data_IF_811154330490
#
_entry.id   IF_811154330490
#
_cell.length_a   1.000
_cell.length_b   1.000
_cell.length_c   1.000
_cell.angle_alpha   90.00
_cell.angle_beta   90.00
_cell.angle_gamma   90.00
#
_symmetry.space_group_name_H-M   'P 1'
#
loop_
_entity.id
_entity.type
_entity.pdbx_description
1 polymer ?
#
# COMPACT_ATOMS: atom_id res chain seq x y z
N UNK A 1 55.59 59.66 43.82
CA UNK A 1 55.15 59.68 42.60
C UNK A 1 54.03 58.11 42.68
N UNK A 2 53.23 58.23 42.32
CA UNK A 2 51.88 57.46 42.49
C UNK A 2 51.53 56.65 41.30
N UNK A 3 51.90 55.44 40.68
CA UNK A 3 51.24 54.49 39.74
C UNK A 3 50.23 53.98 40.04
N UNK A 4 49.35 54.14 39.39
CA UNK A 4 47.77 53.89 39.27
C UNK A 4 47.40 52.33 38.24
N UNK A 5 47.51 51.51 39.33
CA UNK A 5 47.19 50.12 38.63
C UNK A 5 45.65 50.42 38.38
N UNK A 6 45.23 50.04 36.66
CA UNK A 6 43.87 49.93 36.10
C UNK A 6 43.61 48.32 35.74
N UNK A 7 43.08 47.96 36.97
CA UNK A 7 42.45 46.27 36.86
C UNK A 7 41.18 46.24 35.89
N UNK A 8 41.65 45.92 34.44
CA UNK A 8 40.84 45.61 33.20
C UNK A 8 40.00 44.11 33.67
N UNK A 9 38.64 44.43 34.61
CA UNK A 9 38.46 42.77 34.54
C UNK A 9 36.93 42.41 33.24
N UNK A 10 37.87 41.38 32.50
CA UNK A 10 36.96 40.90 31.61
C UNK A 10 35.87 40.31 31.93
N UNK A 11 35.53 40.42 31.67
CA UNK A 11 33.62 39.54 31.74
C UNK A 11 33.39 38.50 30.44
N UNK A 12 34.15 37.22 31.02
CA UNK A 12 33.36 36.43 29.89
C UNK A 12 32.00 35.78 29.95
N UNK A 13 31.25 36.46 29.42
CA UNK A 13 29.64 36.09 28.86
C UNK A 13 29.76 34.70 28.60
N UNK A 14 29.92 33.54 29.15
CA UNK A 14 29.62 32.32 28.55
C UNK A 14 27.94 32.00 28.33
N UNK A 15 27.85 32.25 26.86
CA UNK A 15 26.99 31.68 26.02
C UNK A 15 26.52 30.28 26.26
N UNK A 16 25.81 29.67 27.49
CA UNK A 16 25.71 28.57 27.51
C UNK A 16 24.41 28.17 26.43
N UNK A 17 24.51 27.49 25.42
CA UNK A 17 23.79 27.16 24.41
C UNK A 17 22.88 26.22 25.24
N UNK A 18 21.78 26.21 25.39
CA UNK A 18 20.34 25.26 25.75
C UNK A 18 20.54 24.39 24.64
N UNK A 19 21.07 23.65 24.40
CA UNK A 19 20.24 22.40 23.62
C UNK A 19 19.00 22.06 24.58
N UNK A 20 17.83 22.49 23.92
CA UNK A 20 16.76 21.92 23.94
C UNK A 20 16.47 20.59 23.82
N UNK A 21 16.52 19.89 24.72
CA UNK A 21 16.25 18.38 25.16
C UNK A 21 15.06 18.24 24.05
N UNK A 22 15.16 17.92 22.97
CA UNK A 22 14.28 17.64 21.76
C UNK A 22 13.25 16.50 22.48
N UNK A 23 12.56 17.00 22.70
CA UNK A 23 11.38 15.26 23.42
C UNK A 23 11.42 14.31 22.52
N UNK A 24 11.30 13.17 22.87
CA UNK A 24 11.08 11.63 22.41
C UNK A 24 10.07 12.15 20.77
N UNK A 25 10.46 12.38 19.85
CA UNK A 25 9.64 12.35 18.59
C UNK A 25 8.43 11.58 18.44
N UNK A 26 6.97 11.98 18.35
CA UNK A 26 5.65 11.15 18.52
C UNK A 26 5.68 11.17 16.78
N UNK A 27 5.30 9.76 16.35
CA UNK A 27 4.95 9.93 15.18
C UNK A 27 3.26 9.22 14.82
N UNK A 28 2.41 9.23 14.48
CA UNK A 28 1.11 8.38 14.05
C UNK A 28 1.08 7.50 12.99
N UNK A 29 0.34 6.38 12.73
CA UNK A 29 0.62 5.77 12.01
C UNK A 29 -0.98 5.21 12.06
N UNK A 30 -1.77 5.65 10.89
CA UNK A 30 -2.86 5.14 10.64
C UNK A 30 -3.67 4.31 9.64
N UNK A 31 -3.59 2.74 9.80
CA UNK A 31 -4.15 1.93 8.68
C UNK A 31 -6.08 1.89 8.65
N UNK A 32 -6.08 1.22 7.18
CA UNK A 32 -7.29 0.84 6.62
C UNK A 32 -7.99 0.10 7.88
N UNK A 33 -7.74 -0.97 8.41
CA UNK A 33 -8.29 -2.15 9.36
C UNK A 33 -6.71 -2.41 10.11
N UNK A 34 -6.64 -3.49 11.12
CA UNK A 34 -6.09 -4.14 11.72
C UNK A 34 -6.49 -5.05 11.45
N UNK A 35 -6.83 -5.98 10.85
CA UNK A 35 -7.60 -7.15 10.23
C UNK A 35 -6.74 -7.73 8.85
N UNK A 36 -6.85 -6.61 8.02
CA UNK A 36 -5.99 -7.49 6.88
C UNK A 36 -4.21 -7.35 6.69
N UNK A 37 -3.92 -8.44 6.97
CA UNK A 37 -2.54 -8.56 7.26
C UNK A 37 -1.91 -8.16 6.44
N UNK A 38 -2.06 -6.99 5.40
CA UNK A 38 -0.56 -6.39 4.68
C UNK A 38 -1.12 -4.95 5.86
N UNK A 39 -1.89 -4.32 6.29
CA UNK A 39 -2.25 -3.63 7.29
C UNK A 39 -1.41 -4.19 8.99
N UNK A 40 -1.76 -5.02 8.94
CA UNK A 40 -0.87 -5.53 9.94
C UNK A 40 0.46 -5.70 10.26
N UNK A 41 1.33 -6.07 8.92
CA UNK A 41 2.88 -5.53 8.73
C UNK A 41 3.12 -4.49 8.35
N UNK A 42 2.38 -3.53 7.87
CA UNK A 42 2.57 -2.34 8.01
C UNK A 42 2.83 -1.70 8.99
N UNK A 43 1.80 -2.37 10.26
CA UNK A 43 2.45 -1.70 11.42
C UNK A 43 3.65 -2.26 12.44
N UNK A 44 3.49 -3.27 12.46
CA UNK A 44 4.90 -3.91 12.60
C UNK A 44 6.26 -3.70 12.32
N UNK A 45 6.21 -3.14 10.84
CA UNK A 45 7.44 -2.65 10.35
C UNK A 45 7.08 -0.91 10.69
N UNK A 46 6.20 0.10 10.89
CA UNK A 46 6.44 0.82 11.42
C UNK A 46 7.12 1.20 13.39
N UNK A 47 6.78 -0.06 14.05
CA UNK A 47 7.08 -0.52 15.41
C UNK A 47 8.58 -0.34 15.08
N UNK A 48 9.05 -1.38 14.44
CA UNK A 48 10.28 -1.59 14.40
C UNK A 48 10.97 -0.47 13.99
N UNK A 49 11.01 0.53 13.36
CA UNK A 49 11.36 1.34 12.67
C UNK A 49 11.09 2.80 13.83
N UNK A 50 10.34 2.81 14.33
CA UNK A 50 9.75 3.91 15.54
C UNK A 50 10.93 3.49 17.03
N UNK A 51 10.92 1.73 17.03
CA UNK A 51 12.07 1.70 18.01
C UNK A 51 13.29 2.26 17.95
N UNK A 52 13.61 1.77 16.58
CA UNK A 52 15.28 1.75 16.58
C UNK A 52 15.58 3.46 16.12
N UNK A 53 14.68 4.15 15.83
CA UNK A 53 14.73 5.28 16.01
C UNK A 53 14.33 6.55 17.45
N UNK A 54 14.24 5.55 18.30
CA UNK A 54 13.84 6.36 19.73
C UNK A 54 12.39 7.11 19.34
N UNK A 55 11.58 6.45 19.28
CA UNK A 55 10.49 7.61 18.74
C UNK A 55 9.16 7.22 19.02
N UNK A 56 8.31 7.78 20.10
CA UNK A 56 6.75 6.82 20.16
C UNK A 56 6.03 7.07 18.78
N UNK A 57 5.55 5.60 19.01
CA UNK A 57 4.55 5.58 17.74
C UNK A 57 3.27 5.34 18.40
N UNK A 58 2.10 6.25 17.71
CA UNK A 58 0.99 6.37 18.27
C UNK A 58 0.36 5.22 17.12
N UNK A 59 -1.08 4.26 17.47
CA UNK A 59 -1.50 3.92 16.17
C UNK A 59 -2.66 3.97 16.62
N UNK A 60 -3.62 3.97 15.13
CA UNK A 60 -5.05 4.36 14.85
C UNK A 60 -5.83 3.50 13.60
N UNK A 61 -6.88 2.76 13.29
CA UNK A 61 -7.55 2.56 12.24
C UNK A 61 -8.72 2.65 12.05
N UNK A 62 -9.21 2.59 10.92
CA UNK A 62 -10.64 2.14 10.17
C UNK A 62 -11.15 1.15 10.81
N UNK A 63 -12.09 0.63 10.86
CA UNK A 63 -13.30 -0.59 11.14
C UNK A 63 -13.18 -1.57 10.05
N UNK A 64 -13.13 -0.96 9.24
CA UNK A 64 -13.52 -1.72 7.63
C UNK A 64 -12.29 -1.13 6.69
N UNK A 65 -12.57 -1.49 5.52
CA UNK A 65 -12.27 -0.64 3.99
C UNK A 65 -13.38 0.27 3.85
N UNK A 66 -13.01 1.51 3.84
CA UNK A 66 -13.95 3.06 3.65
C UNK A 66 -14.68 3.65 5.17
N UNK A 67 -13.97 3.27 6.06
CA UNK A 67 -14.04 3.51 6.99
C UNK A 67 -13.67 5.26 7.31
N UNK A 68 -13.70 5.79 6.66
CA UNK A 68 -13.26 7.22 7.18
C UNK A 68 -13.45 7.85 7.83
N UNK A 69 -14.83 7.74 8.64
CA UNK A 69 -14.83 8.44 10.72
C UNK A 69 -14.05 8.19 11.31
N UNK A 70 -13.92 6.93 11.49
CA UNK A 70 -12.52 5.82 12.33
C UNK A 70 -11.25 6.51 11.94
N UNK A 71 -11.06 6.97 10.67
CA UNK A 71 -9.16 7.30 10.24
C UNK A 71 -9.27 8.87 10.61
N UNK A 72 -10.66 9.19 10.49
CA UNK A 72 -10.54 10.94 10.99
C UNK A 72 -10.67 11.47 12.77
N UNK A 73 -11.12 10.31 13.36
CA UNK A 73 -11.16 10.52 14.32
C UNK A 73 -9.74 10.28 15.22
N UNK A 74 -8.89 9.28 14.44
CA UNK A 74 -7.48 8.81 14.51
C UNK A 74 -6.19 9.62 14.55
N UNK A 75 -6.97 11.06 13.43
CA UNK A 75 -6.01 12.06 13.17
C UNK A 75 -6.86 12.95 14.30
N UNK A 76 -7.61 13.15 14.64
CA UNK A 76 -7.41 14.24 15.75
C UNK A 76 -7.11 13.85 17.78
N UNK A 77 -7.15 12.57 17.49
CA UNK A 77 -6.70 12.12 18.56
C UNK A 77 -5.00 11.86 18.69
N UNK A 78 -4.39 11.39 17.65
CA UNK A 78 -2.94 11.66 17.48
C UNK A 78 -2.73 13.46 17.57
N UNK A 79 -3.06 14.40 17.01
CA UNK A 79 -3.29 15.71 16.95
C UNK A 79 -2.98 16.00 18.15
N UNK A 80 -3.87 15.59 18.64
CA UNK A 80 -4.10 16.56 20.65
C UNK A 80 -3.07 15.48 21.26
N UNK A 81 -2.23 13.84 20.99
CA UNK A 81 -1.64 13.57 21.76
C UNK A 81 -0.29 14.00 21.52
N UNK A 82 0.31 15.38 19.93
CA UNK A 82 1.38 15.82 19.80
C UNK A 82 2.62 15.13 18.47
N UNK A 83 1.27 14.44 17.82
CA UNK A 83 2.16 13.73 16.44
C UNK A 83 2.67 14.87 15.78
N UNK A 84 4.04 14.64 15.49
CA UNK A 84 4.32 15.11 14.29
C UNK A 84 4.69 15.21 12.84
N UNK A 85 4.35 14.19 12.83
CA UNK A 85 3.88 13.40 11.85
C UNK A 85 2.83 12.15 11.66
N UNK A 86 2.08 12.46 10.89
CA UNK A 86 0.89 11.04 10.40
C UNK A 86 1.23 10.30 9.03
N UNK A 87 1.12 9.00 9.07
CA UNK A 87 1.79 8.25 8.41
C UNK A 87 0.30 7.57 8.06
N UNK A 88 -0.33 8.15 6.81
CA UNK A 88 -2.13 7.60 6.78
C UNK A 88 -2.28 6.24 5.49
N UNK A 89 -2.61 5.13 5.60
CA UNK A 89 -3.62 4.93 4.48
C UNK A 89 -4.96 5.15 4.30
N UNK A 90 -5.26 5.79 3.13
CA UNK A 90 -6.69 6.72 3.43
C UNK A 90 -7.72 5.64 2.97
N UNK A 91 -8.73 4.99 3.74
CA UNK A 91 -9.50 4.52 3.14
C UNK A 91 -10.51 5.25 1.87
N UNK A 92 -10.76 6.59 2.18
CA UNK A 92 -11.09 7.45 1.11
C UNK A 92 -10.40 8.75 0.98
N UNK A 93 -9.98 8.52 -0.39
CA UNK A 93 -9.20 9.30 -1.01
C UNK A 93 -9.68 11.00 -0.83
N UNK A 94 -10.61 11.22 -1.01
CA UNK A 94 -11.06 12.56 -1.26
C UNK A 94 -11.30 12.63 0.44
N UNK A 95 -12.41 12.10 1.53
CA UNK A 95 -12.85 12.53 2.50
C UNK A 95 -12.34 12.86 3.56
N UNK A 96 -11.27 11.82 3.19
CA UNK A 96 -9.91 12.41 4.74
C UNK A 96 -9.80 13.42 4.10
N UNK A 97 -9.54 14.53 3.23
CA UNK A 97 -8.48 15.46 2.64
C UNK A 97 -8.83 16.60 3.72
N UNK A 98 -10.13 17.13 4.21
CA UNK A 98 -10.39 18.34 5.32
C UNK A 98 -9.30 17.51 6.83
N UNK A 99 -9.68 16.85 6.85
CA UNK A 99 -8.55 16.62 8.17
C UNK A 99 -6.96 16.23 7.93
N UNK A 100 -6.94 16.06 6.82
CA UNK A 100 -5.69 16.32 7.15
C UNK A 100 -5.19 17.26 6.59
N UNK A 101 -6.11 18.50 6.15
CA UNK A 101 -5.35 20.01 6.01
C UNK A 101 -5.25 20.28 7.22
N UNK A 102 -6.43 20.06 8.30
CA UNK A 102 -6.17 20.52 9.63
C UNK A 102 -4.74 19.98 10.34
N UNK A 103 -4.24 18.86 10.07
CA UNK A 103 -3.13 18.49 10.60
C UNK A 103 -2.21 18.84 10.12
N UNK A 104 -2.52 19.18 8.85
CA UNK A 104 -1.47 20.27 8.03
C UNK A 104 -1.17 21.23 9.00
N UNK A 105 -2.43 22.15 8.72
CA UNK A 105 -2.44 23.52 9.61
C UNK A 105 -1.69 23.70 10.55
N UNK A 106 -2.12 22.70 11.47
CA UNK A 106 -1.24 23.16 12.61
C UNK A 106 0.48 22.06 12.85
N UNK A 107 0.47 22.06 11.61
CA UNK A 107 2.23 21.60 11.63
C UNK A 107 2.60 20.85 11.63
N UNK A 108 1.96 19.58 11.65
CA UNK A 108 2.17 18.25 11.23
C UNK A 108 2.08 17.72 9.95
N UNK A 109 3.39 16.73 9.83
CA UNK A 109 3.75 15.99 8.43
C UNK A 109 3.06 15.41 8.15
N UNK A 110 2.47 15.26 6.83
CA UNK A 110 1.36 14.14 6.44
C UNK A 110 1.84 13.05 5.37
N UNK A 111 1.88 11.96 5.58
CA UNK A 111 2.79 11.29 4.45
C UNK A 111 1.03 10.04 4.42
N UNK A 112 0.97 9.91 2.65
CA UNK A 112 0.22 9.00 2.58
C UNK A 112 1.04 7.72 2.10
N UNK A 113 0.27 6.82 2.85
CA UNK A 113 1.01 5.37 2.27
C UNK A 113 0.37 4.53 1.59
N UNK A 114 0.82 3.64 0.49
CA UNK A 114 -0.07 2.80 -0.28
C UNK A 114 -1.44 3.66 -1.47
N UNK A 115 -1.94 4.26 -0.33
CA UNK A 115 -3.31 4.52 -1.22
C UNK A 115 -2.80 6.26 -1.51
N UNK A 116 -2.86 6.65 -2.83
CA UNK A 116 -2.90 8.57 -2.43
C UNK A 116 -3.93 8.71 -1.85
N UNK A 117 -3.86 9.89 -1.51
CA UNK A 117 -5.13 11.52 -1.82
C UNK A 117 -5.93 11.82 -3.88
N UNK A 118 -6.66 12.40 -3.15
CA UNK A 118 -7.43 13.40 -4.55
C UNK A 118 -7.84 14.34 -3.82
N UNK A 119 -7.37 15.81 -4.05
CA UNK A 119 -5.97 15.89 -4.91
C UNK A 119 -4.83 15.11 -3.95
N UNK A 120 -3.61 14.77 -4.73
CA UNK A 120 -2.67 14.04 -4.45
C UNK A 120 -1.70 15.11 -3.38
N UNK A 121 -1.81 16.14 -3.66
CA UNK A 121 -1.03 17.41 -2.94
C UNK A 121 -1.74 17.61 -1.45
N UNK A 122 -2.67 16.80 -1.29
CA UNK A 122 -3.10 17.14 0.19
C UNK A 122 -2.40 16.43 1.31
N UNK A 123 -1.14 15.38 0.73
CA UNK A 123 -0.50 15.20 1.68
C UNK A 123 0.84 15.88 1.10
N UNK A 124 1.90 16.07 2.25
CA UNK A 124 3.23 16.21 1.60
C UNK A 124 4.17 15.03 1.15
N UNK A 125 3.76 13.88 1.09
CA UNK A 125 4.54 12.47 0.45
C UNK A 125 3.71 11.79 0.18
N UNK A 126 3.64 10.80 -0.65
CA UNK A 126 3.24 9.78 -0.47
C UNK A 126 4.45 8.59 -1.02
N UNK A 127 4.25 7.43 -0.06
CA UNK A 127 5.36 5.99 0.21
C UNK A 127 4.10 5.01 -0.37
N UNK A 128 4.33 4.78 -1.80
CA UNK A 128 3.71 3.16 -2.24
C UNK A 128 4.19 2.53 -2.68
N UNK A 129 3.72 1.28 -3.34
CA UNK A 129 4.24 0.67 -4.27
C UNK A 129 3.41 1.03 -5.77
N UNK A 130 4.15 1.40 -6.70
CA UNK A 130 3.61 1.26 -8.38
C UNK A 130 2.27 0.33 -8.57
N UNK A 131 1.59 0.62 -8.03
CA UNK A 131 0.35 -0.43 -8.30
C UNK A 131 -0.22 -0.26 -9.92
N UNK A 132 0.23 0.74 -11.07
CA UNK A 132 -0.18 0.28 -12.00
C UNK A 132 1.09 -1.13 -12.93
N UNK A 133 2.17 -0.84 -11.91
CA UNK A 133 3.62 -1.62 -12.65
C UNK A 133 3.14 -2.62 -12.07
N UNK A 134 2.62 -2.96 -11.12
CA UNK A 134 2.32 -4.16 -10.24
C UNK A 134 1.14 -5.23 -11.01
N UNK A 135 -0.18 -4.41 -11.82
CA UNK A 135 -1.12 -4.86 -12.33
C UNK A 135 -0.35 -5.22 -13.86
N UNK A 136 0.37 -4.62 -13.87
CA UNK A 136 1.14 -4.09 -15.62
C UNK A 136 1.84 -6.10 -15.86
N UNK A 137 3.05 -6.16 -14.35
CA UNK A 137 3.16 -7.49 -14.59
C UNK A 137 2.39 -8.56 -14.36
N UNK A 138 1.44 -8.76 -13.60
CA UNK A 138 0.68 -9.75 -13.97
C UNK A 138 -0.13 -9.99 -14.79
N UNK A 139 -0.22 -8.95 -15.45
CA UNK A 139 -1.09 -8.72 -16.93
C UNK A 139 -0.16 -9.50 -18.41
N UNK A 140 0.68 -8.94 -18.13
CA UNK A 140 2.06 -9.28 -19.22
C UNK A 140 2.39 -11.14 -18.81
N UNK A 141 2.11 -11.39 -17.08
CA UNK A 141 1.94 -13.12 -16.97
C UNK A 141 1.38 -13.52 -18.02
N UNK A 142 -0.11 -13.05 -17.44
CA UNK A 142 -1.63 -13.65 -17.64
C UNK A 142 -1.30 -14.20 -18.91
N UNK A 143 -1.20 -13.11 -19.82
CA UNK A 143 -1.06 -13.21 -21.28
C UNK A 143 -0.46 -14.22 -21.57
N UNK A 144 0.54 -14.27 -21.29
CA UNK A 144 2.02 -15.31 -21.47
C UNK A 144 1.07 -17.01 -21.08
N UNK A 145 0.92 -16.95 -20.21
CA UNK A 145 0.59 -18.14 -19.52
C UNK A 145 -0.63 -18.64 -20.16
N UNK A 146 -1.51 -17.82 -20.76
CA UNK A 146 -2.51 -18.23 -21.42
C UNK A 146 -2.33 -19.05 -23.17
N UNK A 147 -0.41 -18.96 -23.28
CA UNK A 147 -0.30 -19.33 -24.70
C UNK A 147 -1.30 -19.03 -25.92
N UNK A 148 -1.68 -17.90 -26.20
CA UNK A 148 -2.64 -17.15 -27.34
C UNK A 148 -4.01 -18.56 -27.19
N UNK A 149 -4.46 -18.52 -26.12
CA UNK A 149 -5.63 -19.14 -25.97
C UNK A 149 -6.59 -17.79 -25.73
N UNK A 150 -8.08 -17.55 -26.42
CA UNK A 150 -9.14 -16.80 -26.26
C UNK A 150 -9.39 -16.52 -24.18
N UNK A 151 -8.86 -15.20 -24.03
CA UNK A 151 -9.15 -15.06 -22.97
C UNK A 151 -11.11 -14.92 -22.42
N UNK A 152 -11.46 -15.24 -21.31
CA UNK A 152 -12.74 -14.81 -20.56
C UNK A 152 -12.39 -14.47 -19.26
N UNK A 153 -11.86 -13.04 -19.50
CA UNK A 153 -11.47 -12.58 -17.89
C UNK A 153 -12.60 -11.89 -17.15
N UNK A 154 -12.10 -12.68 -15.86
CA UNK A 154 -12.92 -11.87 -14.95
C UNK A 154 -12.18 -11.03 -13.92
N UNK A 155 -12.47 -9.75 -13.34
CA UNK A 155 -12.12 -8.72 -12.69
C UNK A 155 -12.70 -8.65 -11.27
N UNK A 156 -11.68 -9.53 -10.59
CA UNK A 156 -12.22 -8.95 -8.77
C UNK A 156 -11.61 -7.74 -8.08
N UNK A 157 -12.65 -7.05 -8.68
CA UNK A 157 -11.87 -5.23 -8.47
C UNK A 157 -11.87 -5.12 -6.71
N UNK A 158 -11.71 -3.88 -6.51
CA UNK A 158 -11.35 -3.11 -5.15
C UNK A 158 -12.82 -2.51 -4.63
N UNK A 159 -13.21 -1.68 -5.28
CA UNK A 159 -14.49 -0.74 -5.38
C UNK A 159 -14.25 0.32 -6.36
N UNK A 160 -15.40 1.04 -6.63
CA UNK A 160 -15.50 2.38 -7.95
C UNK A 160 -14.22 3.53 -7.22
N UNK A 161 -13.66 3.66 -7.66
CA UNK A 161 -12.80 5.24 -7.70
C UNK A 161 -11.86 5.35 -6.70
N UNK A 162 -11.34 4.08 -6.01
CA UNK A 162 -10.56 4.16 -5.99
C UNK A 162 -8.73 3.79 -6.18
N UNK A 163 -8.31 4.96 -5.87
CA UNK A 163 -6.75 4.71 -7.02
C UNK A 163 -6.44 3.02 -6.84
N UNK A 164 -5.87 3.04 -6.43
CA UNK A 164 -5.08 1.68 -6.13
C UNK A 164 -6.13 0.33 -6.68
N UNK A 165 -7.17 0.42 -6.44
CA UNK A 165 -8.00 -0.32 -7.54
C UNK A 165 -7.97 -0.07 -9.13
N UNK A 166 -7.91 1.50 -9.67
CA UNK A 166 -7.67 1.77 -11.03
C UNK A 166 -6.80 1.81 -11.63
N UNK A 167 -5.44 2.02 -10.55
CA UNK A 167 -4.24 1.58 -11.37
C UNK A 167 -3.78 0.08 -11.33
N UNK A 168 -3.91 -0.75 -10.45
CA UNK A 168 -4.08 -2.40 -10.63
C UNK A 168 -4.75 -2.77 -11.96
N UNK A 169 -5.84 -2.56 -11.81
CA UNK A 169 -6.72 -3.01 -12.96
C UNK A 169 -6.43 -2.27 -14.56
N UNK A 170 -5.99 -1.34 -14.40
CA UNK A 170 -5.64 -0.62 -15.91
C UNK A 170 -4.45 -1.26 -16.25
N UNK A 171 -3.15 -1.13 -14.97
CA UNK A 171 -1.90 -2.10 -15.31
C UNK A 171 -1.80 -3.30 -15.94
N UNK A 172 -2.98 -4.37 -15.44
CA UNK A 172 -3.32 -5.48 -15.56
C UNK A 172 -3.86 -5.79 -17.10
N UNK A 173 -5.05 -4.90 -17.47
CA UNK A 173 -5.09 -4.93 -18.66
C UNK A 173 -4.29 -4.47 -19.80
N UNK A 174 -3.98 -3.12 -19.24
CA UNK A 174 -2.52 -2.92 -20.07
C UNK A 174 -1.94 -3.67 -20.67
N UNK A 175 -0.72 -4.60 -19.53
CA UNK A 175 -0.06 -5.79 -19.83
C UNK A 175 -0.25 -7.28 -20.37
N UNK A 176 -1.74 -7.60 -20.17
CA UNK A 176 -2.11 -8.07 -20.58
C UNK A 176 -3.04 -8.05 -22.73
N UNK A 177 -2.66 -6.68 -22.80
CA UNK A 177 -2.31 -6.22 -24.48
C UNK A 177 -3.42 -5.27 -24.90
N UNK A 178 -4.80 -4.75 -24.15
CA UNK A 178 -5.61 -3.63 -23.93
C UNK A 178 -4.63 -2.22 -24.53
N UNK A 179 -5.01 -1.91 -25.65
CA UNK A 179 -4.91 -0.63 -26.44
C UNK A 179 -5.07 0.77 -25.42
N UNK A 180 -4.19 1.54 -25.42
CA UNK A 180 -4.27 3.26 -25.06
C UNK A 180 -4.45 3.23 -23.31
N UNK A 181 -4.50 2.08 -22.28
CA UNK A 181 -4.48 2.01 -21.42
C UNK A 181 -2.89 2.68 -20.48
N UNK A 182 -2.66 3.75 -19.88
CA UNK A 182 -1.63 4.20 -19.30
C UNK A 182 -1.81 4.28 -17.77
N UNK A 183 -0.82 4.61 -17.09
CA UNK A 183 -0.79 4.99 -15.42
C UNK A 183 -1.52 6.11 -15.07
N UNK A 184 -2.06 7.09 -16.40
CA UNK A 184 -2.64 8.46 -15.77
C UNK A 184 -3.98 8.21 -16.15
N UNK A 185 -4.38 7.07 -16.55
CA UNK A 185 -5.99 6.74 -16.65
C UNK A 185 -6.82 6.47 -15.25
N UNK A 186 -7.85 7.45 -14.78
CA UNK A 186 -8.38 7.75 -13.96
C UNK A 186 -9.41 6.90 -13.36
N UNK A 187 -10.29 5.78 -14.40
CA UNK A 187 -11.43 5.24 -14.53
C UNK A 187 -11.23 4.25 -14.99
N UNK A 188 -11.91 2.85 -14.15
CA UNK A 188 -11.10 1.38 -14.73
C UNK A 188 -11.95 1.48 -16.12
N UNK A 189 -10.50 0.78 -17.04
CA UNK A 189 -10.45 0.44 -18.51
C UNK A 189 -11.68 -0.37 -18.51
N UNK A 190 -12.02 -0.60 -19.90
CA UNK A 190 -12.67 -1.77 -20.70
C UNK A 190 -12.24 -2.45 -21.53
N UNK A 191 -11.88 -3.48 -21.84
CA UNK A 191 -11.62 -4.97 -22.97
C UNK A 191 -12.84 -5.55 -23.18
N UNK A 192 -12.78 -5.86 -24.63
CA UNK A 192 -14.03 -7.11 -24.83
C UNK A 192 -13.50 -8.81 -24.39
N UNK A 193 -11.99 -8.79 -23.76
CA UNK A 193 -11.86 -9.87 -23.41
C UNK A 193 -12.52 -10.03 -21.96
N UNK A 194 -12.95 -8.85 -21.30
CA UNK A 194 -13.24 -8.99 -19.69
C UNK A 194 -14.57 -9.28 -19.40
N UNK A 195 -15.28 -10.61 -19.37
CA UNK A 195 -16.37 -11.10 -19.48
C UNK A 195 -17.47 -10.67 -18.30
N UNK A 196 -16.88 -10.52 -17.17
CA UNK A 196 -17.19 -10.06 -16.03
C UNK A 196 -16.43 -9.06 -14.99
N UNK A 197 -17.17 -7.78 -14.58
CA UNK A 197 -16.53 -6.74 -13.36
C UNK A 197 -16.97 -7.08 -12.33
N UNK A 198 -16.18 -7.41 -10.70
CA UNK A 198 -17.31 -7.32 -9.78
C UNK A 198 -16.63 -6.93 -8.84
N UNK A 199 -16.96 -6.21 -7.44
CA UNK A 199 -16.34 -5.59 -6.53
C UNK A 199 -15.62 -6.80 -5.67
N UNK A 200 -14.82 -6.85 -4.59
CA UNK A 200 -14.62 -7.75 -3.43
C UNK A 200 -14.33 -6.78 -2.21
N UNK A 201 -14.26 -5.50 -2.31
CA UNK A 201 -13.58 -4.52 -1.31
C UNK A 201 -12.12 -5.29 -0.77
N UNK A 202 -10.96 -5.71 -1.71
CA UNK A 202 -10.20 -6.51 -1.21
C UNK A 202 -10.23 -8.03 0.23
N UNK A 203 -12.02 -8.14 -0.08
CA UNK A 203 -12.07 -9.30 1.45
C UNK A 203 -12.37 -10.45 0.56
N UNK A 204 -12.33 -11.81 1.17
CA UNK A 204 -12.19 -12.76 0.75
C UNK A 204 -13.55 -12.78 0.57
N UNK A 205 -14.68 -12.99 1.74
CA UNK A 205 -15.65 -13.61 1.56
C UNK A 205 -16.75 -12.77 0.62
N UNK A 206 -16.47 -11.64 0.54
CA UNK A 206 -17.00 -10.61 -1.02
C UNK A 206 -16.13 -11.32 -2.14
N UNK A 207 -15.06 -11.25 -2.06
CA UNK A 207 -14.12 -12.10 -3.32
C UNK A 207 -15.04 -13.27 -3.88
N UNK A 208 -15.15 -14.10 -3.09
CA UNK A 208 -15.60 -15.36 -3.20
C UNK A 208 -17.16 -15.21 -3.73
N UNK A 209 -18.01 -14.32 -3.37
CA UNK A 209 -19.56 -14.26 -3.56
C UNK A 209 -19.21 -13.18 -5.25
N UNK A 210 -17.99 -12.40 -5.38
CA UNK A 210 -18.03 -11.68 -6.48
C UNK A 210 -17.72 -13.08 -7.63
N UNK A 211 -16.81 -14.35 -7.36
CA UNK A 211 -16.52 -14.55 -8.21
C UNK A 211 -17.89 -15.68 -8.51
N UNK A 212 -18.56 -16.26 -7.61
CA UNK A 212 -20.35 -17.18 -7.92
C UNK A 212 -20.76 -16.13 -8.75
N UNK A 213 -20.85 -14.71 -8.78
CA UNK A 213 -21.67 -14.23 -9.51
C UNK A 213 -21.35 -14.22 -10.80
N UNK A 214 -19.76 -13.83 -11.16
CA UNK A 214 -19.63 -13.74 -12.37
C UNK A 214 -19.22 -15.27 -12.85
N UNK A 215 -19.32 -16.67 -12.39
CA UNK A 215 -19.36 -18.01 -12.77
C UNK A 215 -20.53 -18.35 -13.64
N UNK A 216 -22.36 -17.58 -12.61
CA UNK A 216 -23.51 -17.37 -13.14
C UNK A 216 -23.38 -16.86 -14.56
N UNK A 217 -23.06 -15.88 -14.98
CA UNK A 217 -23.27 -14.59 -15.93
C UNK A 217 -21.96 -15.11 -16.91
N UNK A 218 -20.91 -15.79 -16.38
CA UNK A 218 -20.10 -16.08 -18.04
C UNK A 218 -19.22 -17.79 -17.29
N UNK A 219 -20.23 -18.83 -17.42
CA UNK A 219 -19.47 -20.66 -17.09
C UNK A 219 -17.85 -20.53 -17.83
N UNK A 220 -17.60 -19.95 -18.87
CA UNK A 220 -16.46 -19.78 -19.90
C UNK A 220 -15.29 -19.12 -19.35
N UNK A 221 -15.33 -18.57 -18.18
CA UNK A 221 -14.41 -17.68 -17.68
C UNK A 221 -12.93 -18.48 -17.00
N UNK A 222 -11.73 -18.24 -17.95
CA UNK A 222 -10.89 -18.83 -17.99
C UNK A 222 -9.62 -18.10 -17.31
N UNK A 223 -9.53 -17.19 -17.12
CA UNK A 223 -8.37 -15.75 -16.50
C UNK A 223 -9.09 -15.25 -15.17
N UNK A 224 -8.93 -15.09 -14.00
CA UNK A 224 -9.16 -14.22 -13.10
C UNK A 224 -7.84 -13.59 -12.02
N UNK A 225 -8.42 -11.74 -12.96
CA UNK A 225 -7.39 -10.93 -11.93
C UNK A 225 -8.34 -10.90 -10.51
N UNK A 226 -7.61 -11.34 -9.82
CA UNK A 226 -8.10 -10.70 -8.28
C UNK A 226 -7.25 -9.82 -7.95
N UNK A 227 -7.73 -8.21 -7.18
CA UNK A 227 -7.34 -7.21 -6.72
C UNK A 227 -5.91 -7.06 -5.75
N UNK A 228 -6.72 -8.22 -4.56
CA UNK A 228 -5.42 -8.99 -3.70
C UNK A 228 -5.30 -9.56 -3.10
N UNK A 229 -4.81 -10.65 -2.66
CA UNK A 229 -4.53 -11.91 -1.98
C UNK A 229 -5.80 -12.62 -1.44
N UNK A 230 -6.35 -11.80 -0.47
CA UNK A 230 -7.51 -12.32 0.52
C UNK A 230 -9.00 -12.05 -0.72
N UNK A 231 -8.63 -11.35 -1.88
CA UNK A 231 -10.18 -11.45 -2.59
C UNK A 231 -9.50 -13.08 -3.77
N UNK A 232 -8.14 -13.16 -4.32
CA UNK A 232 -8.13 -14.28 -5.06
C UNK A 232 -8.20 -15.87 -4.26
N UNK A 233 -8.45 -15.67 -2.45
CA UNK A 233 -8.43 -16.58 -1.86
C UNK A 233 -10.07 -16.91 -1.63
N UNK A 234 -10.27 -16.33 -2.09
CA UNK A 234 -12.21 -16.11 -1.85
C UNK A 234 -12.59 -16.35 -3.56
N UNK A 235 -11.64 -16.16 -4.26
CA UNK A 235 -12.02 -16.52 -5.90
C UNK A 235 -11.78 -18.19 -6.09
N UNK A 236 -10.55 -18.94 -4.78
CA UNK A 236 -10.27 -19.79 -5.12
C UNK A 236 -11.35 -20.98 -4.74
N UNK A 237 -12.05 -20.38 -3.65
CA UNK A 237 -12.92 -20.87 -2.67
C UNK A 237 -14.54 -21.60 -3.93
N UNK A 238 -14.64 -20.36 -4.36
CA UNK A 238 -15.62 -20.04 -5.39
C UNK A 238 -15.52 -21.28 -6.94
N UNK A 239 -14.18 -20.79 -6.88
CA UNK A 239 -13.92 -22.27 -8.42
C UNK A 239 -13.82 -23.29 -7.87
N UNK A 240 -13.11 -23.87 -6.57
CA UNK A 240 -12.93 -24.92 -6.52
C UNK A 240 -14.57 -25.59 -6.20
N UNK A 241 -15.44 -24.47 -5.30
CA UNK A 241 -17.24 -25.02 -4.66
C UNK A 241 -17.80 -25.75 -6.62
N UNK A 242 -17.41 -25.15 -7.40
CA UNK A 242 -17.83 -25.19 -9.07
C UNK A 242 -17.13 -25.92 -9.83
N UNK A 243 -15.94 -26.96 -9.09
CA UNK A 243 -15.36 -27.70 -9.91
C UNK A 243 -14.15 -26.96 -11.04
N UNK A 244 -14.31 -25.82 -10.99
CA UNK A 244 -13.13 -25.21 -11.92
C UNK A 244 -12.02 -24.38 -11.56
N UNK A 245 -11.41 -24.88 -10.22
CA UNK A 245 -9.78 -24.72 -10.12
C UNK A 245 -8.97 -25.02 -10.34
N UNK A 246 -8.70 -25.86 -11.62
CA UNK A 246 -7.62 -26.31 -12.19
C UNK A 246 -7.95 -26.02 -13.50
N UNK A 247 -9.00 -25.44 -14.44
CA UNK A 247 -9.35 -24.68 -15.64
C UNK A 247 -9.20 -23.30 -15.85
N UNK A 248 -9.14 -22.53 -14.46
CA UNK A 248 -8.73 -20.83 -14.33
C UNK A 248 -7.60 -21.04 -13.68
N UNK A 249 -7.07 -19.54 -14.39
CA UNK A 249 -5.55 -19.25 -13.90
C UNK A 249 -6.10 -17.91 -13.20
N UNK A 250 -5.55 -17.93 -12.26
CA UNK A 250 -5.66 -17.04 -11.12
C UNK A 250 -4.24 -16.03 -11.27
N UNK A 251 -4.60 -14.71 -11.12
CA UNK A 251 -3.36 -14.06 -10.83
C UNK A 251 -3.42 -12.92 -9.89
N UNK A 252 -2.94 -12.13 -8.67
CA UNK A 252 -3.03 -11.53 -7.69
C UNK A 252 -2.27 -10.20 -7.73
N UNK A 253 -2.14 -9.98 -6.65
CA UNK A 253 -0.77 -8.67 -6.32
C UNK A 253 -1.13 -8.33 -4.35
N UNK A 254 0.15 -9.01 -3.91
CA UNK A 254 0.81 -8.30 -2.70
C UNK A 254 1.55 -9.42 -2.24
N UNK A 255 1.83 -10.18 -2.27
CA UNK A 255 3.49 -11.08 -2.11
C UNK A 255 3.57 -11.38 -0.44
N UNK A 256 2.11 -11.62 0.14
CA UNK A 256 1.84 -12.22 1.49
C UNK A 256 2.72 -13.19 1.88
N UNK A 257 3.01 -14.20 2.70
CA UNK A 257 3.93 -15.40 2.85
C UNK A 257 2.61 -16.39 2.85
N UNK A 258 1.10 -16.19 2.94
CA UNK A 258 0.07 -16.97 2.21
C UNK A 258 0.21 -17.01 0.72
N UNK A 259 0.04 -15.70 0.02
CA UNK A 259 -0.06 -16.41 -1.33
C UNK A 259 1.11 -16.59 -2.14
N UNK A 260 2.02 -16.05 -1.52
CA UNK A 260 3.57 -16.67 -1.88
C UNK A 260 3.48 -18.32 -2.21
N UNK A 261 2.81 -18.94 -0.65
CA UNK A 261 2.56 -20.14 -0.67
C UNK A 261 1.51 -20.82 -1.76
N UNK A 262 0.53 -20.24 -2.01
CA UNK A 262 -0.57 -20.23 -2.81
C UNK A 262 0.07 -20.26 -4.68
N UNK A 263 0.93 -19.36 -4.36
CA UNK A 263 1.20 -19.64 -5.94
C UNK A 263 2.17 -20.84 -5.67
N UNK A 264 3.03 -21.12 -4.73
CA UNK A 264 4.05 -22.55 -4.92
C UNK A 264 3.20 -24.07 -4.91
N UNK A 265 1.86 -23.56 -4.64
CA UNK A 265 1.09 -24.95 -4.29
C UNK A 265 0.35 -25.07 -5.87
N UNK A 266 0.22 -24.16 -6.77
CA UNK A 266 -0.30 -23.71 -8.11
C UNK A 266 -1.70 -23.42 -7.56
N UNK A 267 -2.50 -22.88 -6.85
CA UNK A 267 -3.42 -22.12 -5.90
C UNK A 267 -3.83 -20.81 -7.38
N UNK A 268 -2.37 -19.89 -6.66
CA UNK A 268 -2.17 -18.31 -7.64
C UNK A 268 -1.73 -18.85 -8.97
N UNK A 269 -1.40 -18.30 -10.00
CA UNK A 269 -0.23 -18.47 -11.18
C UNK A 269 0.85 -17.86 -10.67
N UNK A 270 0.73 -16.29 -10.25
CA UNK A 270 1.29 -15.35 -10.15
C UNK A 270 0.91 -14.42 -9.29
N UNK A 271 1.65 -13.59 -8.19
CA UNK A 271 1.28 -12.64 -7.55
C UNK A 271 2.59 -11.41 -7.63
N UNK A 272 1.86 -10.13 -7.63
CA UNK A 272 3.23 -8.81 -7.64
C UNK A 272 3.37 -9.26 -6.19
N UNK A 273 4.33 -9.21 -5.82
CA UNK A 273 4.73 -8.45 -4.18
C UNK A 273 5.40 -7.15 -3.77
N UNK A 274 4.50 -6.78 -2.65
CA UNK A 274 5.23 -5.29 -2.25
C UNK A 274 5.20 -5.35 -1.33
N UNK A 275 5.68 -4.20 -0.23
CA UNK A 275 6.59 -4.62 0.83
C UNK A 275 6.06 -3.25 1.88
N UNK A 276 5.29 -3.99 2.76
CA UNK A 276 4.46 -2.96 3.32
C UNK A 276 5.62 -2.51 4.84
N UNK A 277 6.55 -3.39 5.09
CA UNK A 277 7.07 -3.27 6.39
C UNK A 277 8.13 -2.13 5.13
N UNK A 278 8.71 -2.23 4.87
CA UNK A 278 9.72 -1.41 4.06
C UNK A 278 9.08 0.26 3.74
N UNK A 279 7.74 0.32 3.46
CA UNK A 279 6.45 1.50 3.29
C UNK A 279 6.66 1.81 4.24
N UNK A 280 6.41 1.60 5.95
CA UNK A 280 6.02 2.10 7.06
C UNK A 280 7.54 2.16 7.58
N UNK A 281 8.38 1.31 7.18
CA UNK A 281 9.87 1.73 7.62
C UNK A 281 9.98 3.23 7.35
N UNK A 282 10.64 3.62 6.08
CA UNK A 282 11.26 4.48 5.49
C UNK A 282 10.00 6.01 5.98
N UNK A 283 8.91 5.70 6.21
CA UNK A 283 8.14 7.08 6.03
C UNK A 283 8.09 7.17 8.08
N UNK A 284 8.22 6.37 8.68
CA UNK A 284 8.99 6.53 10.32
C UNK A 284 9.79 7.43 10.06
N UNK A 285 11.04 7.09 9.26
CA UNK A 285 12.09 7.65 9.70
C UNK A 285 12.11 9.24 8.64
N UNK A 286 11.75 9.58 7.89
CA UNK A 286 10.75 10.72 7.35
C UNK A 286 9.89 11.27 8.39
N UNK A 287 9.04 10.77 8.86
CA UNK A 287 8.46 11.69 10.30
C UNK A 287 9.16 11.89 11.43
N UNK A 288 10.33 10.68 11.86
CA UNK A 288 11.30 10.99 12.97
C UNK A 288 11.86 12.26 12.66
N UNK A 289 12.67 11.97 11.15
CA UNK A 289 13.43 13.28 10.66
C UNK A 289 12.81 14.72 11.03
N UNK A 290 11.68 14.76 10.22
CA UNK A 290 10.94 16.25 10.55
C UNK A 290 10.68 17.10 11.98
N UNK A 291 10.53 15.60 12.53
CA UNK A 291 9.98 15.94 14.11
C UNK A 291 11.32 16.56 14.87
N UNK A 292 12.45 16.16 14.20
CA UNK A 292 13.79 16.85 14.93
C UNK A 292 14.51 17.79 14.24
N UNK A 293 14.03 18.05 12.67
CA UNK A 293 14.93 18.84 12.02
C UNK A 293 14.17 20.18 11.14
N UNK A 294 12.83 19.50 11.27
CA UNK A 294 11.36 20.19 10.41
C UNK A 294 11.80 20.06 8.90
N UNK A 295 12.63 19.07 8.87
CA UNK A 295 12.84 18.42 7.05
C UNK A 295 11.63 17.99 6.36
N UNK A 296 10.95 18.45 5.64
CA UNK A 296 9.68 17.60 5.06
C UNK A 296 9.98 16.41 4.10
N UNK A 297 9.36 15.40 3.81
CA UNK A 297 9.43 14.31 3.00
C UNK A 297 8.72 15.33 2.26
N UNK A 298 8.72 14.89 0.79
CA UNK A 298 8.10 15.50 -0.55
C UNK A 298 8.18 14.41 -1.57
N UNK A 299 6.99 14.42 -2.26
CA UNK A 299 6.80 13.53 -3.51
C UNK A 299 6.52 12.16 -3.51
N UNK A 300 6.76 11.26 -4.30
CA UNK A 300 6.46 9.63 -4.30
C UNK A 300 7.78 8.75 -4.33
N UNK A 301 7.25 8.41 -3.46
CA UNK A 301 8.76 7.01 -3.30
C UNK A 301 8.37 5.72 -3.50
N UNK A 302 8.76 5.28 -4.25
CA UNK A 302 8.00 3.53 -5.03
C UNK A 302 8.89 2.53 -3.93
N UNK A 303 8.28 2.26 -3.63
CA UNK A 303 8.81 1.07 -2.35
C UNK A 303 8.82 -0.32 -2.69
N UNK A 304 8.95 -0.20 -4.62
CA UNK A 304 8.84 -1.73 -5.24
C UNK A 304 7.88 -2.60 -5.57
N UNK A 305 8.25 -2.90 -6.76
CA UNK A 305 7.26 -4.16 -7.12
C UNK A 305 8.15 -5.21 -7.67
N UNK A 306 7.52 -6.76 -7.34
CA UNK A 306 8.81 -7.88 -7.71
C UNK A 306 7.76 -9.09 -8.18
N UNK A 307 7.09 -9.10 -9.49
CA UNK A 307 6.75 -10.52 -9.52
C UNK A 307 6.78 -11.84 -9.40
N UNK A 308 6.17 -12.77 -8.59
CA UNK A 308 6.67 -14.17 -7.79
C UNK A 308 5.96 -15.41 -8.58
N UNK A 309 6.27 -15.83 -9.40
CA UNK A 309 5.64 -17.11 -9.85
C UNK A 309 6.88 -18.30 -10.29
N UNK A 310 6.73 -19.81 -9.80
CA UNK A 310 7.23 -20.97 -10.21
C UNK A 310 7.26 -20.98 -11.37
N UNK A 311 6.02 -20.64 -12.09
CA UNK A 311 5.98 -21.29 -13.63
C UNK A 311 6.69 -19.61 -14.51
N UNK A 312 7.75 -19.68 -15.07
CA UNK A 312 8.50 -18.34 -15.56
C UNK A 312 8.19 -18.42 -17.02
N UNK A 313 7.48 -16.86 -17.62
CA UNK A 313 7.31 -17.21 -18.89
C UNK A 313 8.49 -16.00 -19.46
N UNK A 314 8.70 -16.42 -20.58
CA UNK A 314 9.88 -15.62 -21.46
C UNK A 314 9.18 -13.97 -21.91
N UNK A 315 10.24 -13.34 -21.72
CA UNK A 315 9.63 -11.75 -21.81
C UNK A 315 9.48 -11.10 -20.17
N UNK A 316 9.15 -12.12 -19.98
CA UNK A 316 8.30 -11.71 -18.23
C UNK A 316 9.43 -11.63 -16.98
N UNK A 317 9.85 -10.74 -16.52
CA UNK A 317 10.65 -10.37 -15.33
C UNK A 317 10.14 -10.94 -14.17
N UNK A 318 10.55 -12.03 -13.59
CA UNK A 318 9.67 -12.62 -12.48
C UNK A 318 10.96 -12.99 -11.50
N UNK A 319 10.77 -13.63 -10.05
CA UNK A 319 11.51 -14.20 -9.06
C UNK A 319 10.28 -15.21 -8.80
N UNK A 320 11.27 -16.42 -8.60
CA UNK A 320 10.58 -17.82 -7.68
C UNK A 320 9.92 -17.58 -6.51
N UNK A 321 8.91 -18.69 -6.18
CA UNK A 321 9.12 -18.53 -4.96
C UNK A 321 9.94 -19.19 -3.56
N UNK A 322 10.65 -19.42 -3.74
CA UNK A 322 11.92 -19.32 -2.77
C UNK A 322 12.78 -17.50 -2.52
N UNK A 323 12.47 -16.76 -3.46
CA UNK A 323 12.53 -15.31 -3.34
C UNK A 323 11.81 -15.13 -2.40
N UNK A 324 10.29 -14.86 -3.15
CA UNK A 324 9.14 -14.36 -2.94
C UNK A 324 9.18 -14.86 -0.99
N UNK A 325 9.23 -16.26 -0.69
CA UNK A 325 9.42 -16.70 1.00
C UNK A 325 10.20 -15.95 2.22
N UNK A 326 11.46 -15.59 1.12
CA UNK A 326 12.67 -15.06 1.78
C UNK A 326 12.15 -13.57 2.09
N UNK A 327 11.21 -12.75 0.87
CA UNK A 327 11.16 -11.07 1.45
C UNK A 327 9.52 -11.04 1.70
N UNK A 328 8.44 -11.90 1.82
CA UNK A 328 6.95 -12.20 2.45
C UNK A 328 6.92 -11.32 3.89
N UNK A 329 5.90 -11.09 3.78
CA UNK A 329 5.45 -10.39 5.08
C UNK A 329 4.17 -11.36 5.37
N UNK A 330 3.86 -11.73 7.05
CA UNK A 330 2.86 -12.22 7.43
C UNK A 330 2.98 -13.95 7.27
N UNK A 331 2.20 -14.77 8.27
CA UNK A 331 3.05 -15.66 8.83
C UNK A 331 1.16 -16.66 8.43
#
# INVERSE_FOLDING_TARGET
>A
MTAKHRLAMALIASLAATASAAGEPVVGLITKTEINPFFVKMKEGAQRAAKLQGARLLTGAGKSDGDNAGQIAAIENMIAAGARAILITPSDSKAIVPALKRARDQGVMVIALDSPTDPANATDALFATDNYKAGLLIGQYAKAALAGKAAKIATIDLFPGHPVGIARHNGFLAGYGAAGIGPKTVELAKSPDVVCMADSFGDQGKGQTAMENCLQKNPHINLVYAINEPAAAGVYKALKAAGKEKDVLIVSVDGGCAGVRDVKAGVIAATAQQYPLKMAGLAVEAGVTYARTGKKASGYVDTGVTLVTDRKMAGVDSRDTAFGLGACWGK
#
